data_IF_020972515091
#
_entry.id   IF_020972515091
#
_cell.length_a   1.000
_cell.length_b   1.000
_cell.length_c   1.000
_cell.angle_alpha   90.00
_cell.angle_beta   90.00
_cell.angle_gamma   90.00
#
_symmetry.space_group_name_H-M   'P 1'
#
loop_
_entity.id
_entity.type
_entity.pdbx_description
1 polymer ?
#
# COMPACT_ATOMS: atom_id res chain seq x y z
N UNK A 1 21.47 -5.04 20.37
CA UNK A 1 22.25 -4.58 21.47
C UNK A 1 22.69 -3.03 20.20
N UNK A 2 21.66 -1.94 20.44
CA UNK A 2 22.29 -0.86 19.79
C UNK A 2 23.63 -0.32 20.03
N UNK A 3 24.08 0.38 18.73
CA UNK A 3 25.48 1.02 18.82
C UNK A 3 25.03 2.55 18.60
N UNK A 4 26.06 2.82 19.61
CA UNK A 4 26.13 4.40 19.16
C UNK A 4 27.21 4.92 18.28
N UNK A 5 27.38 5.24 17.10
CA UNK A 5 28.57 5.37 15.85
C UNK A 5 28.33 6.86 16.27
N UNK A 6 29.67 7.26 16.39
CA UNK A 6 30.24 9.05 16.59
C UNK A 6 30.80 9.14 14.82
N UNK A 7 29.56 9.58 14.22
CA UNK A 7 30.16 10.00 12.33
C UNK A 7 31.16 10.75 11.80
N UNK A 8 31.70 11.92 12.93
CA UNK A 8 33.02 12.68 12.68
C UNK A 8 34.13 12.07 12.94
N UNK A 9 34.02 10.53 13.62
CA UNK A 9 35.37 9.92 13.92
C UNK A 9 35.13 8.25 12.48
N UNK A 10 34.33 8.16 11.75
CA UNK A 10 34.69 7.46 10.87
C UNK A 10 35.23 8.31 9.50
N UNK A 11 35.96 7.10 9.08
CA UNK A 11 36.60 7.01 7.56
C UNK A 11 35.81 7.27 6.62
N UNK A 12 35.88 7.79 5.45
CA UNK A 12 34.96 8.27 4.02
C UNK A 12 33.90 6.51 4.11
N UNK A 13 34.77 5.58 3.81
CA UNK A 13 34.41 4.09 3.86
C UNK A 13 33.43 3.47 5.11
N UNK A 14 33.99 3.57 6.19
CA UNK A 14 33.00 3.65 6.98
C UNK A 14 31.97 4.32 7.20
N UNK A 15 31.67 5.49 6.76
CA UNK A 15 30.53 6.49 6.73
C UNK A 15 29.36 5.57 5.68
N UNK A 16 30.48 5.21 4.41
CA UNK A 16 29.62 4.20 3.31
C UNK A 16 28.72 3.16 3.71
N UNK A 17 29.81 2.65 4.71
CA UNK A 17 29.07 1.35 4.90
C UNK A 17 28.08 1.33 6.64
N UNK A 18 28.22 2.52 7.10
CA UNK A 18 26.53 2.71 7.79
C UNK A 18 25.64 3.36 6.99
N UNK A 19 25.78 3.43 5.78
CA UNK A 19 24.53 4.50 5.20
C UNK A 19 24.10 2.95 4.40
N UNK A 20 24.83 1.95 4.30
CA UNK A 20 24.72 0.65 3.27
C UNK A 20 23.50 -0.10 4.20
N UNK A 21 21.84 0.02 2.83
CA UNK A 21 21.17 -0.87 3.25
C UNK A 21 21.03 -2.24 2.36
N UNK A 22 20.93 -3.45 3.78
CA UNK A 22 20.93 -4.49 3.76
C UNK A 22 20.35 -5.26 2.12
N UNK A 23 20.41 -5.79 1.37
CA UNK A 23 19.72 -6.21 0.25
C UNK A 23 19.97 -7.37 0.55
N UNK A 24 18.73 -8.15 0.32
CA UNK A 24 18.13 -9.59 0.68
C UNK A 24 18.79 -10.35 -1.01
N UNK A 25 19.87 -10.89 -0.64
CA UNK A 25 21.23 -11.96 -1.88
C UNK A 25 20.11 -12.60 -2.23
N UNK A 26 18.92 -13.15 -1.80
CA UNK A 26 17.85 -14.64 -2.12
C UNK A 26 17.24 -14.38 -4.13
N UNK A 27 17.48 -14.77 -4.61
CA UNK A 27 16.55 -14.54 -5.96
C UNK A 27 14.53 -15.27 -5.66
N UNK A 28 14.09 -14.15 -4.71
CA UNK A 28 12.76 -14.44 -4.99
C UNK A 28 11.71 -14.52 -6.07
N UNK A 29 12.89 -13.45 -7.32
CA UNK A 29 11.92 -13.99 -8.47
C UNK A 29 11.54 -14.88 -9.05
N UNK A 30 12.00 -16.03 -9.15
CA UNK A 30 11.83 -16.77 -9.71
C UNK A 30 10.10 -17.36 -9.13
N UNK A 31 10.29 -17.67 -8.19
CA UNK A 31 9.01 -18.21 -7.08
C UNK A 31 7.87 -17.01 -7.24
N UNK A 32 8.11 -16.01 -7.10
CA UNK A 32 6.54 -14.68 -7.28
C UNK A 32 6.18 -14.94 -8.89
N UNK A 33 7.13 -14.88 -10.14
CA UNK A 33 6.91 -15.40 -11.54
C UNK A 33 6.01 -16.67 -11.58
N UNK A 34 6.33 -17.50 -10.81
CA UNK A 34 5.92 -18.86 -11.01
C UNK A 34 4.50 -18.80 -10.36
N UNK A 35 4.17 -17.98 -8.83
CA UNK A 35 2.72 -17.84 -8.47
C UNK A 35 2.18 -17.16 -9.41
N UNK A 36 2.72 -15.86 -9.65
CA UNK A 36 1.82 -14.68 -10.84
C UNK A 36 1.31 -15.67 -12.23
N UNK A 37 2.21 -16.37 -12.70
CA UNK A 37 2.03 -17.61 -14.01
C UNK A 37 0.45 -18.32 -13.55
N UNK A 38 0.67 -18.83 -12.17
CA UNK A 38 -0.15 -20.08 -11.63
C UNK A 38 -1.64 -19.16 -11.74
N UNK A 39 -1.70 -17.76 -11.10
CA UNK A 39 -3.10 -17.67 -10.95
C UNK A 39 -3.18 -16.90 -11.98
N UNK A 40 -2.31 -16.47 -13.18
CA UNK A 40 -3.13 -16.00 -14.47
C UNK A 40 -3.47 -17.24 -15.38
N UNK A 41 -3.34 -18.81 -15.04
CA UNK A 41 -3.59 -19.34 -15.67
C UNK A 41 -5.09 -20.36 -15.53
N UNK A 42 -4.92 -20.52 -13.84
CA UNK A 42 -5.78 -21.20 -13.10
C UNK A 42 -6.81 -20.57 -12.54
N UNK A 43 -6.77 -18.93 -12.35
CA UNK A 43 -7.46 -18.06 -11.36
C UNK A 43 -7.82 -18.16 -9.94
N UNK A 44 -8.90 -17.98 -9.62
CA UNK A 44 -9.44 -18.45 -8.36
C UNK A 44 -8.92 -19.69 -7.70
N UNK A 45 -9.01 -20.76 -8.95
CA UNK A 45 -8.75 -22.10 -8.03
C UNK A 45 -7.10 -21.92 -7.49
N UNK A 46 -5.97 -21.18 -8.24
CA UNK A 46 -4.84 -21.19 -7.88
C UNK A 46 -5.11 -20.37 -6.31
N UNK A 47 -5.55 -19.18 -6.22
CA UNK A 47 -5.78 -18.51 -5.53
C UNK A 47 -5.92 -19.26 -3.40
N UNK A 48 -7.30 -20.30 -3.78
CA UNK A 48 -7.49 -20.73 -2.90
C UNK A 48 -6.94 -22.26 -2.20
N UNK A 49 -5.68 -22.59 -3.20
CA UNK A 49 -4.89 -23.72 -3.31
C UNK A 49 -3.47 -23.06 -2.86
N UNK A 50 -3.07 -21.57 -2.68
CA UNK A 50 -1.76 -20.95 -2.53
C UNK A 50 -2.66 -20.33 -1.07
N UNK A 51 -3.72 -20.04 -0.42
CA UNK A 51 -3.79 -19.49 0.65
C UNK A 51 -4.04 -20.83 1.38
N UNK A 52 -4.57 -21.76 1.07
CA UNK A 52 -4.60 -23.11 1.68
C UNK A 52 -2.72 -23.32 2.39
N UNK A 53 -1.70 -23.57 1.31
CA UNK A 53 -0.45 -23.49 1.38
C UNK A 53 0.08 -22.83 2.21
N UNK A 54 -0.29 -21.07 2.47
CA UNK A 54 0.88 -20.48 2.92
C UNK A 54 -0.14 -19.71 4.02
N UNK A 55 -1.51 -19.73 4.07
CA UNK A 55 -1.81 -19.22 5.00
C UNK A 55 -2.32 -20.30 6.23
N UNK A 56 -2.37 -21.51 5.40
CA UNK A 56 -3.20 -23.01 6.07
C UNK A 56 -4.46 -22.40 6.25
N UNK A 57 -5.08 -21.74 5.25
CA UNK A 57 -6.34 -21.09 6.02
C UNK A 57 -7.22 -22.09 4.72
N UNK A 58 -8.17 -22.72 5.08
CA UNK A 58 -9.42 -22.96 3.83
C UNK A 58 -10.71 -22.20 3.38
N UNK A 59 -10.68 -21.27 2.74
CA UNK A 59 -11.63 -20.47 2.15
C UNK A 59 -12.75 -21.03 1.57
N UNK A 60 -14.17 -20.97 1.17
CA UNK A 60 -15.23 -21.30 0.86
C UNK A 60 -15.51 -20.22 0.18
N UNK A 61 -14.71 -18.87 0.00
CA UNK A 61 -14.93 -17.93 -1.08
C UNK A 61 -13.83 -16.48 -1.00
N UNK A 62 -13.57 -15.91 -1.66
CA UNK A 62 -12.82 -15.23 -1.66
C UNK A 62 -12.81 -13.72 -1.43
N UNK A 63 -13.61 -13.51 -2.32
CA UNK A 63 -14.57 -12.09 -1.42
C UNK A 63 -15.66 -12.08 0.17
N UNK A 64 -15.16 -11.05 0.89
CA UNK A 64 -15.91 -10.95 2.59
C UNK A 64 -17.41 -11.09 2.21
N UNK A 65 -18.11 -12.27 3.12
CA UNK A 65 -19.59 -11.69 2.71
C UNK A 65 -19.93 -10.10 2.98
N UNK A 66 -21.16 -9.26 2.67
CA UNK A 66 -21.64 -8.58 3.21
C UNK A 66 -22.23 -8.34 4.40
N UNK A 67 -23.12 -9.14 5.03
CA UNK A 67 -23.26 -9.36 6.33
C UNK A 67 -21.82 -9.58 7.13
N UNK A 68 -20.67 -10.07 7.23
CA UNK A 68 -20.11 -10.21 7.82
C UNK A 68 -19.28 -8.59 8.38
N UNK A 69 -19.37 -7.92 7.19
CA UNK A 69 -18.77 -6.08 6.85
C UNK A 69 -19.54 -5.74 7.98
N UNK A 70 -21.38 -5.83 7.75
CA UNK A 70 -22.14 -4.88 8.47
C UNK A 70 -22.09 -5.37 10.12
N UNK A 71 -21.83 -6.77 10.57
CA UNK A 71 -21.21 -7.31 11.69
C UNK A 71 -20.41 -6.53 12.45
N UNK A 72 -18.85 -6.33 11.73
CA UNK A 72 -17.90 -6.25 11.90
C UNK A 72 -17.84 -4.84 12.72
N UNK A 73 -17.74 -4.72 14.15
CA UNK A 73 -17.51 -4.14 15.78
C UNK A 73 -16.17 -3.95 15.67
N UNK A 74 -15.44 -2.97 16.51
CA UNK A 74 -14.85 -2.46 17.40
C UNK A 74 -15.17 -1.69 18.14
N UNK A 75 -13.91 -1.20 20.00
CA UNK A 75 -14.73 -1.19 20.68
C UNK A 75 -14.64 0.81 20.26
N UNK A 76 -15.45 1.42 20.56
CA UNK A 76 -15.63 2.57 20.29
C UNK A 76 -14.66 3.77 20.65
N UNK A 77 -13.74 3.52 21.55
CA UNK A 77 -12.23 4.18 20.78
C UNK A 77 -11.05 4.02 20.29
N UNK A 78 -11.10 2.82 19.68
CA UNK A 78 -10.63 2.37 17.85
C UNK A 78 -11.54 2.96 17.31
N UNK A 79 -12.60 3.04 17.48
CA UNK A 79 -13.74 3.62 15.95
C UNK A 79 -13.57 5.16 15.86
N UNK A 80 -13.46 5.82 17.39
CA UNK A 80 -13.05 6.97 16.84
C UNK A 80 -11.45 7.38 16.67
N UNK A 81 -10.67 6.99 17.18
CA UNK A 81 -9.07 7.38 16.47
C UNK A 81 -9.34 6.85 14.87
N UNK A 82 -9.96 5.51 14.16
CA UNK A 82 -9.71 5.70 13.29
C UNK A 82 -10.36 6.43 12.02
N UNK A 83 -11.63 7.05 12.55
CA UNK A 83 -12.25 8.32 12.01
C UNK A 83 -11.26 9.42 12.16
N UNK A 84 -10.99 9.58 13.08
CA UNK A 84 -9.78 10.87 13.55
C UNK A 84 -8.63 10.74 12.52
N UNK A 85 -8.19 9.58 12.34
CA UNK A 85 -6.96 9.34 11.47
C UNK A 85 -7.64 9.73 9.80
N UNK A 86 -8.78 9.35 9.48
CA UNK A 86 -9.68 9.19 8.14
C UNK A 86 -9.54 11.33 8.02
N UNK A 87 -10.12 11.67 9.35
CA UNK A 87 -10.37 13.12 8.71
C UNK A 87 -8.90 14.07 8.51
N UNK A 88 -7.96 13.59 9.41
CA UNK A 88 -7.00 14.24 9.17
C UNK A 88 -6.41 13.82 7.70
N UNK A 89 -6.46 12.82 7.47
CA UNK A 89 -5.54 11.87 6.04
C UNK A 89 -6.77 12.81 4.59
N UNK A 90 -7.78 12.73 5.07
CA UNK A 90 -8.58 13.50 3.87
C UNK A 90 -8.55 14.56 3.66
N UNK A 91 -8.63 15.59 4.76
CA UNK A 91 -8.07 16.93 4.46
C UNK A 91 -6.71 17.13 3.96
N UNK A 92 -5.31 16.57 3.90
CA UNK A 92 -4.82 16.64 3.60
C UNK A 92 -4.18 16.81 2.11
N UNK A 93 -4.94 15.12 1.84
CA UNK A 93 -4.83 14.71 0.22
C UNK A 93 -5.38 15.51 -0.10
N UNK A 94 -6.85 16.50 0.11
CA UNK A 94 -8.29 17.12 -0.50
C UNK A 94 -6.77 18.17 -0.99
N UNK A 95 -6.34 19.03 -0.01
CA UNK A 95 -5.54 19.79 -0.41
C UNK A 95 -4.42 20.46 -0.99
N UNK A 96 -3.82 18.97 -1.23
CA UNK A 96 -2.65 18.51 -2.11
C UNK A 96 -3.46 18.03 -4.04
N UNK A 97 -4.22 18.28 -3.69
CA UNK A 97 -4.97 17.81 -5.15
C UNK A 97 -4.47 19.04 -5.66
N UNK A 98 -3.95 18.79 -7.19
CA UNK A 98 -3.50 19.52 -7.99
C UNK A 98 -4.28 20.33 -9.37
N UNK A 99 -4.38 21.88 -9.42
CA UNK A 99 -5.68 22.38 -9.63
C UNK A 99 -5.03 22.52 -11.40
N UNK A 100 -6.23 22.15 -12.54
CA UNK A 100 -5.97 22.51 -13.41
C UNK A 100 -5.61 23.74 -13.81
N UNK A 101 -4.17 23.97 -14.64
CA UNK A 101 -3.68 24.86 -15.21
C UNK A 101 -3.97 24.57 -17.08
N UNK A 102 -4.14 26.42 -17.31
CA UNK A 102 -4.37 26.85 -18.97
C UNK A 102 -2.88 27.52 -18.98
N UNK A 103 -2.05 27.65 -20.08
CA UNK A 103 -1.30 28.41 -20.08
C UNK A 103 -1.18 28.91 -21.70
N UNK A 104 -1.11 29.83 -22.46
CA UNK A 104 -0.60 30.38 -23.68
C UNK A 104 0.87 30.77 -24.12
N UNK A 105 1.12 30.19 -24.56
CA UNK A 105 2.97 30.08 -25.45
C UNK A 105 3.59 30.97 -26.29
N UNK A 106 1.84 31.15 -26.95
CA UNK A 106 2.15 32.48 -28.57
C UNK A 106 0.73 31.98 -29.00
N UNK A 107 0.54 33.43 -29.67
CA UNK A 107 -1.30 33.93 -30.46
C UNK A 107 -1.36 32.55 -31.01
N UNK A 108 -2.79 32.50 -30.29
CA UNK A 108 -3.08 31.26 -30.67
C UNK A 108 -3.31 29.98 -30.14
N UNK A 109 -2.04 29.83 -28.95
CA UNK A 109 -1.42 28.32 -28.66
C UNK A 109 -1.93 28.50 -27.32
N UNK A 110 -2.53 27.34 -26.67
CA UNK A 110 -3.38 27.41 -25.78
C UNK A 110 -2.56 26.02 -25.00
N UNK A 111 -1.95 25.58 -24.04
CA UNK A 111 -1.86 24.34 -23.37
C UNK A 111 -2.49 24.08 -22.25
N UNK A 112 -3.30 22.62 -21.63
CA UNK A 112 -3.89 22.59 -20.45
C UNK A 112 -3.58 21.42 -19.77
N UNK A 113 -3.25 21.27 -18.62
CA UNK A 113 -2.77 20.21 -18.22
C UNK A 113 -4.47 20.00 -17.60
N UNK A 114 -4.67 18.66 -17.40
CA UNK A 114 -5.91 18.18 -17.01
C UNK A 114 -4.90 16.67 -15.93
N UNK A 115 -5.85 16.85 -14.76
CA UNK A 115 -5.76 15.48 -14.07
C UNK A 115 -7.17 14.78 -14.27
N UNK A 116 -7.07 13.28 -14.67
CA UNK A 116 -8.11 12.17 -14.50
C UNK A 116 -7.80 10.85 -13.30
N UNK A 117 -8.53 10.75 -13.06
CA UNK A 117 -8.45 9.90 -11.92
C UNK A 117 -8.50 8.11 -13.01
N UNK A 118 -7.69 7.62 -12.15
CA UNK A 118 -7.53 6.06 -12.41
C UNK A 118 -8.82 5.15 -12.22
N UNK A 119 -9.13 4.53 -13.31
CA UNK A 119 -10.82 4.01 -12.86
C UNK A 119 -10.84 2.78 -12.01
N UNK A 120 -9.75 2.08 -12.29
CA UNK A 120 -10.11 0.46 -11.19
C UNK A 120 -8.65 0.41 -10.20
N UNK A 121 -8.54 0.98 -9.17
CA UNK A 121 -7.55 0.65 -8.12
C UNK A 121 -7.39 -0.55 -7.16
N UNK A 122 -6.19 -1.48 -7.06
CA UNK A 122 -6.30 -2.79 -6.05
C UNK A 122 -5.31 -2.12 -4.80
N UNK A 123 -5.93 -2.13 -3.65
CA UNK A 123 -5.16 -1.90 -2.49
C UNK A 123 -4.93 -3.15 -1.76
N UNK A 124 -3.20 -3.65 -1.81
CA UNK A 124 -3.30 -4.39 -0.45
C UNK A 124 -2.48 -4.03 0.44
N UNK A 125 -3.32 -4.82 1.24
CA UNK A 125 -3.52 -4.82 3.22
C UNK A 125 -2.40 -5.76 3.73
N UNK A 126 -0.85 -5.97 4.03
CA UNK A 126 -0.49 -7.17 4.28
C UNK A 126 -1.08 -7.28 5.53
N UNK A 127 -1.43 -8.47 5.83
CA UNK A 127 -1.99 -9.60 6.71
C UNK A 127 -1.12 -10.31 7.29
N UNK A 128 -1.65 -11.35 8.63
CA UNK A 128 -0.68 -12.05 9.25
C UNK A 128 0.66 -11.54 10.54
N UNK A 129 0.57 -12.47 11.08
CA UNK A 129 1.08 -12.35 12.83
C UNK A 129 0.05 -11.38 14.08
N UNK A 130 -1.52 -11.47 13.45
CA UNK A 130 -2.33 -10.93 14.37
C UNK A 130 -2.43 -9.91 14.46
N UNK A 131 -1.45 -8.60 13.68
CA UNK A 131 -1.58 -7.53 13.47
C UNK A 131 -2.24 -7.04 12.01
N UNK A 132 -3.41 -6.40 11.90
CA UNK A 132 -3.81 -5.78 11.16
C UNK A 132 -3.06 -4.60 10.55
N UNK A 133 -2.55 -4.09 9.49
CA UNK A 133 -2.39 -2.87 9.32
C UNK A 133 -3.24 -1.77 8.80
N UNK A 134 -4.09 -1.54 9.72
CA UNK A 134 -5.04 -0.19 9.59
C UNK A 134 -4.56 0.70 8.79
N UNK A 135 -3.37 1.07 8.99
CA UNK A 135 -3.25 2.72 8.98
C UNK A 135 -2.53 2.78 7.17
N UNK A 136 -1.95 1.71 7.25
CA UNK A 136 -1.77 1.38 5.91
C UNK A 136 -2.80 1.30 4.11
N UNK A 137 -4.06 0.89 4.85
CA UNK A 137 -5.01 0.94 4.27
C UNK A 137 -6.17 2.54 4.02
N UNK A 138 -5.92 3.06 5.42
CA UNK A 138 -6.77 4.41 5.43
C UNK A 138 -5.50 5.41 4.80
N UNK A 139 -4.40 5.18 4.82
CA UNK A 139 -3.45 6.18 3.59
C UNK A 139 -3.87 6.05 2.17
N UNK A 140 -3.74 4.82 2.07
CA UNK A 140 -4.18 4.32 0.46
C UNK A 140 -5.81 5.16 0.08
N UNK A 141 -6.47 4.45 0.75
CA UNK A 141 -7.89 4.69 0.22
C UNK A 141 -8.48 6.34 0.52
N UNK A 142 -7.71 6.99 1.28
CA UNK A 142 -8.28 8.60 1.16
C UNK A 142 -7.65 9.35 0.22
N UNK A 143 -6.61 8.73 -0.68
CA UNK A 143 -6.06 9.04 -1.90
C UNK A 143 -7.19 9.15 -3.33
N UNK A 144 -7.83 8.28 -3.45
CA UNK A 144 -8.12 7.53 -4.22
C UNK A 144 -9.91 7.53 -4.61
N UNK A 145 -9.73 8.82 -3.37
CA UNK A 145 -11.71 9.12 -2.87
C UNK A 145 -11.39 10.92 -3.87
N UNK A 146 -10.43 11.18 -4.34
CA UNK A 146 -10.51 12.77 -4.53
C UNK A 146 -9.70 12.44 -5.92
#
# INVERSE_FOLDING_TARGET
>A
MLFIINWQSLSALEQKECLYRPVQKSSIKKAVLDIIKQVKTQGDKALFTLTKEFDQCTLKKLQVAPDKIKKASINSYSLAAIEQAIKTIAYYHKAAIPEENTLNTAPGISITTRYKPIQRVGLYVPGGNNTPLVSSLLTHVTHGQF
#
